data_IF_876519218054
#
_entry.id   IF_876519218054
#
_cell.length_a   1.000
_cell.length_b   1.000
_cell.length_c   1.000
_cell.angle_alpha   90.00
_cell.angle_beta   90.00
_cell.angle_gamma   90.00
#
_symmetry.space_group_name_H-M   'P 1'
#
loop_
_entity.id
_entity.type
_entity.pdbx_description
1 polymer ?
#
# COMPACT_ATOMS: atom_id res chain seq x y z
N UNK A 1 -2.25 -13.04 -28.18
CA UNK A 1 -2.55 -11.13 -28.30
C UNK A 1 -3.61 -11.47 -26.75
N UNK A 2 -3.31 -11.17 -25.83
CA UNK A 2 -4.06 -11.29 -24.85
C UNK A 2 -5.03 -10.13 -24.20
N UNK A 3 -6.58 -10.74 -24.67
CA UNK A 3 -7.54 -9.64 -24.21
C UNK A 3 -7.32 -9.10 -23.38
N UNK A 4 -7.60 -7.68 -22.80
CA UNK A 4 -7.05 -6.60 -22.34
C UNK A 4 -8.46 -7.16 -20.87
N UNK A 5 -9.57 -7.63 -21.17
CA UNK A 5 -10.51 -7.91 -20.64
C UNK A 5 -10.28 -8.95 -19.52
N UNK A 6 -9.44 -10.07 -19.79
CA UNK A 6 -8.68 -11.24 -19.43
C UNK A 6 -7.94 -10.82 -18.09
N UNK A 7 -7.51 -9.50 -17.56
CA UNK A 7 -6.64 -8.97 -16.77
C UNK A 7 -7.40 -8.67 -15.84
N UNK A 8 -9.11 -7.64 -15.72
CA UNK A 8 -9.58 -7.47 -14.97
C UNK A 8 -10.15 -8.20 -13.79
N UNK A 9 -9.51 -8.20 -12.76
CA UNK A 9 -9.87 -9.05 -11.43
C UNK A 9 -11.00 -8.19 -10.92
N UNK A 10 -12.14 -9.43 -10.70
CA UNK A 10 -13.33 -8.98 -9.77
C UNK A 10 -13.15 -8.21 -8.88
N UNK A 11 -14.02 -7.26 -8.83
CA UNK A 11 -13.48 -6.44 -7.29
C UNK A 11 -14.39 -6.71 -6.16
N UNK A 12 -15.33 -8.19 -6.49
CA UNK A 12 -15.44 -9.17 -5.12
C UNK A 12 -14.41 -10.19 -4.86
N UNK A 13 -13.62 -10.53 -5.94
CA UNK A 13 -12.87 -11.36 -5.30
C UNK A 13 -11.49 -10.52 -5.00
N UNK A 14 -11.23 -9.29 -5.78
CA UNK A 14 -9.97 -8.13 -4.96
C UNK A 14 -10.39 -8.24 -3.30
N UNK A 15 -12.34 -7.83 -3.09
CA UNK A 15 -11.83 -7.45 -1.55
C UNK A 15 -11.76 -8.01 -0.80
N UNK A 16 -12.59 -9.90 -1.80
CA UNK A 16 -12.68 -10.94 -0.19
C UNK A 16 -11.19 -11.45 -0.47
N UNK A 17 -10.13 -11.15 -1.57
CA UNK A 17 -8.74 -11.42 -1.24
C UNK A 17 -8.16 -10.71 -0.17
N UNK A 18 -7.92 -9.53 -0.62
CA UNK A 18 -7.73 -8.20 0.50
C UNK A 18 -7.89 -8.17 1.68
N UNK A 19 -8.92 -8.74 2.18
CA UNK A 19 -9.87 -9.02 3.48
C UNK A 19 -8.80 -10.05 4.23
N UNK A 20 -9.04 -11.27 3.57
CA UNK A 20 -8.56 -12.59 4.11
C UNK A 20 -7.10 -11.81 4.33
N UNK A 21 -6.67 -11.53 3.32
CA UNK A 21 -5.16 -11.45 3.47
C UNK A 21 -4.67 -10.57 4.39
N UNK A 22 -5.60 -9.36 4.62
CA UNK A 22 -4.88 -8.07 5.98
C UNK A 22 -4.93 -8.90 6.98
N UNK A 23 -6.37 -9.65 7.36
CA UNK A 23 -6.06 -10.26 8.50
C UNK A 23 -5.05 -11.32 8.68
N UNK A 24 -4.69 -12.28 7.95
CA UNK A 24 -3.09 -12.96 8.05
C UNK A 24 -1.64 -11.90 8.02
N UNK A 25 -1.98 -10.93 7.52
CA UNK A 25 -0.79 -10.42 7.37
C UNK A 25 -0.09 -9.20 8.49
N UNK A 26 -1.59 -8.41 8.89
CA UNK A 26 -1.53 -7.93 9.69
C UNK A 26 -2.03 -8.15 10.98
N UNK A 27 -1.01 -8.88 11.79
CA UNK A 27 -1.31 -9.29 13.03
C UNK A 27 -0.95 -7.56 13.68
N UNK A 28 -2.05 -7.22 14.05
CA UNK A 28 -2.11 -5.68 14.28
C UNK A 28 -1.15 -5.27 15.76
N UNK A 29 -0.38 -5.19 15.34
CA UNK A 29 0.75 -4.59 17.33
C UNK A 29 -0.13 -3.16 16.74
N UNK A 30 -0.48 -2.95 18.30
CA UNK A 30 -0.75 -1.60 18.14
C UNK A 30 0.19 0.23 17.91
N UNK A 31 1.48 -0.53 18.11
CA UNK A 31 2.77 0.38 17.47
C UNK A 31 2.92 -0.09 16.20
N UNK A 32 3.58 0.81 15.61
CA UNK A 32 4.89 0.96 14.90
C UNK A 32 5.89 1.16 15.05
N UNK A 33 6.99 0.48 15.22
CA UNK A 33 8.62 0.81 15.59
C UNK A 33 9.02 1.11 14.18
N UNK A 34 9.24 2.14 13.73
CA UNK A 34 10.70 1.88 12.86
C UNK A 34 11.91 2.79 13.05
N UNK A 35 12.47 2.09 12.03
CA UNK A 35 14.09 2.96 12.85
C UNK A 35 14.67 3.75 11.90
N UNK A 36 15.07 5.04 12.20
CA UNK A 36 15.95 6.13 11.54
C UNK A 36 16.59 5.50 10.51
N UNK A 37 17.03 6.29 9.45
CA UNK A 37 16.51 7.25 9.03
C UNK A 37 14.65 6.85 7.82
N UNK A 38 13.92 7.25 8.10
CA UNK A 38 12.82 6.93 7.91
C UNK A 38 11.81 8.13 6.88
N UNK A 39 11.86 7.87 5.75
CA UNK A 39 10.49 8.59 4.54
C UNK A 39 9.24 8.77 5.32
N UNK A 40 8.35 9.73 5.67
CA UNK A 40 7.52 9.59 6.09
C UNK A 40 6.45 10.17 5.27
N UNK A 41 5.37 9.21 4.97
CA UNK A 41 4.62 9.60 3.52
C UNK A 41 3.07 9.74 4.30
N UNK A 42 2.75 10.98 4.07
CA UNK A 42 1.44 11.74 4.43
C UNK A 42 0.37 11.36 3.05
N UNK A 43 -0.68 10.89 2.96
CA UNK A 43 -1.42 10.51 2.01
C UNK A 43 -1.14 10.57 0.50
N UNK A 44 -1.61 8.83 0.24
CA UNK A 44 -1.33 9.34 -1.40
C UNK A 44 -2.59 9.10 -1.81
N UNK A 45 -2.66 9.61 -3.25
CA UNK A 45 -3.79 10.19 -3.96
C UNK A 45 -3.84 8.51 -4.90
N UNK A 46 -2.76 7.72 -4.53
CA UNK A 46 -3.10 6.84 -5.38
C UNK A 46 -3.19 6.45 -6.80
N UNK A 47 -2.64 7.41 -7.19
CA UNK A 47 -2.10 6.90 -8.67
C UNK A 47 -0.75 5.95 -8.72
N UNK A 48 -0.68 5.11 -9.17
CA UNK A 48 0.54 4.01 -9.49
C UNK A 48 1.70 5.08 -9.67
N UNK A 49 1.49 6.00 -10.61
CA UNK A 49 2.22 6.98 -11.01
C UNK A 49 2.82 8.13 -9.39
N UNK A 50 2.00 8.12 -8.81
CA UNK A 50 2.58 8.92 -7.58
C UNK A 50 3.40 8.42 -6.66
N UNK A 51 3.37 7.07 -6.48
CA UNK A 51 4.64 6.28 -6.03
C UNK A 51 5.78 5.60 -6.55
N UNK A 52 5.62 6.23 -8.03
CA UNK A 52 6.82 6.49 -9.04
C UNK A 52 7.18 7.56 -8.66
N UNK A 53 7.22 8.67 -8.22
CA UNK A 53 7.07 10.04 -8.21
C UNK A 53 7.77 10.14 -6.62
N UNK A 54 6.99 9.35 -5.98
CA UNK A 54 7.82 9.42 -4.17
C UNK A 54 8.69 8.41 -4.33
N UNK A 55 9.10 7.80 -5.30
CA UNK A 55 10.63 7.19 -5.23
C UNK A 55 11.51 7.88 -6.10
N UNK A 56 10.96 8.59 -7.06
CA UNK A 56 11.84 9.74 -7.92
C UNK A 56 12.39 10.94 -7.05
N UNK A 57 11.70 11.25 -5.90
CA UNK A 57 12.20 12.00 -5.06
C UNK A 57 13.01 11.89 -3.69
N UNK A 58 12.35 10.17 -2.98
CA UNK A 58 13.16 9.77 -2.06
C UNK A 58 14.37 8.87 -3.23
N UNK A 59 14.64 7.68 -2.26
CA UNK A 59 15.44 6.63 -2.61
C UNK A 59 14.19 5.61 -2.92
N UNK A 60 14.66 4.72 -4.07
CA UNK A 60 13.90 3.27 -3.69
C UNK A 60 13.62 2.70 -2.62
N UNK A 61 12.84 1.75 -2.35
CA UNK A 61 12.61 1.25 -1.24
C UNK A 61 13.35 0.03 -0.96
N UNK A 62 14.02 -0.42 -1.75
CA UNK A 62 15.31 -1.48 -1.76
C UNK A 62 16.75 -0.65 -0.75
N UNK A 63 16.40 0.97 -0.48
CA UNK A 63 17.60 1.54 0.06
C UNK A 63 17.01 2.06 1.21
N UNK A 64 15.90 2.57 0.87
CA UNK A 64 14.92 3.59 2.21
C UNK A 64 14.07 3.05 2.84
N UNK A 65 13.87 3.34 3.73
CA UNK A 65 12.56 2.75 4.43
C UNK A 65 11.22 3.79 4.29
N UNK A 66 10.11 3.55 4.75
CA UNK A 66 9.24 4.31 3.86
C UNK A 66 7.72 3.92 4.91
N UNK A 67 7.47 5.01 5.99
CA UNK A 67 6.17 4.65 7.18
C UNK A 67 5.03 5.70 6.23
N UNK A 68 3.83 4.95 5.98
CA UNK A 68 2.75 5.69 5.15
C UNK A 68 1.69 5.79 6.39
N UNK A 69 1.60 7.13 6.34
CA UNK A 69 0.59 7.26 8.22
C UNK A 69 -0.91 7.45 7.69
N UNK A 70 -1.54 7.13 6.34
CA UNK A 70 -2.96 6.28 6.57
C UNK A 70 -3.77 7.53 5.35
N UNK A 71 -5.04 7.72 5.76
CA UNK A 71 -6.08 8.12 4.31
C UNK A 71 -5.92 7.10 2.98
N UNK A 72 -5.95 5.89 3.44
CA UNK A 72 -6.23 4.70 2.07
C UNK A 72 -7.25 4.77 1.69
N UNK A 73 -8.60 4.82 2.77
CA UNK A 73 -9.94 4.80 2.21
C UNK A 73 -10.35 6.07 2.32
N UNK A 74 -10.99 6.42 0.94
CA UNK A 74 -11.91 7.59 1.03
C UNK A 74 -13.09 7.22 0.69
N UNK A 75 -13.99 8.37 0.35
CA UNK A 75 -15.07 8.13 -0.09
C UNK A 75 -15.60 8.49 -1.45
N UNK A 76 -14.29 7.98 -2.40
CA UNK A 76 -14.07 8.70 -3.96
C UNK A 76 -13.74 7.19 -4.49
N UNK A 77 -13.69 7.08 -5.48
CA UNK A 77 -14.24 5.85 -6.82
C UNK A 77 -12.57 5.20 -7.04
N UNK A 78 -11.69 5.43 -6.00
CA UNK A 78 -10.65 4.33 -6.36
C UNK A 78 -9.97 4.00 -4.49
N UNK A 79 -10.32 3.94 -4.36
CA UNK A 79 -10.33 2.98 -2.42
C UNK A 79 -9.97 1.88 -2.59
N UNK A 80 -10.25 1.16 -3.31
CA UNK A 80 -9.67 -0.38 -4.12
C UNK A 80 -8.45 -0.57 -4.44
N UNK A 81 -8.19 0.71 -5.32
CA UNK A 81 -7.32 0.86 -6.26
C UNK A 81 -5.85 0.92 -4.91
N UNK A 82 -6.15 2.19 -4.39
CA UNK A 82 -5.61 2.37 -3.02
C UNK A 82 -4.70 0.88 -2.25
N UNK A 83 -5.99 0.29 -1.69
CA UNK A 83 -5.83 -0.58 -0.48
C UNK A 83 -5.35 -1.71 -1.04
N UNK A 84 -4.98 -2.04 -2.58
CA UNK A 84 -4.56 -2.79 -3.20
C UNK A 84 -3.04 -2.58 -3.27
N UNK A 85 -2.63 -1.17 -4.12
CA UNK A 85 -1.56 -1.09 -4.48
C UNK A 85 -0.72 -1.16 -2.85
N UNK A 86 -0.84 -0.96 -1.69
CA UNK A 86 -0.62 -0.68 -0.82
C UNK A 86 -0.42 -1.93 -0.04
N UNK A 87 -1.32 -2.88 -0.10
CA UNK A 87 -0.82 -4.37 -0.06
C UNK A 87 0.15 -4.64 -0.83
N UNK A 88 -0.15 -4.72 -2.12
CA UNK A 88 1.56 -4.83 -2.85
C UNK A 88 2.82 -4.86 -2.70
N UNK A 89 2.41 -3.66 -2.27
CA UNK A 89 3.82 -2.60 -1.92
C UNK A 89 4.42 -3.16 -0.20
N UNK A 90 3.03 -3.84 0.70
CA UNK A 90 3.53 -4.56 1.65
C UNK A 90 3.91 -6.06 1.73
N UNK A 91 3.49 -6.63 0.83
CA UNK A 91 3.93 -7.90 0.47
C UNK A 91 5.28 -8.11 -0.21
N UNK A 92 5.31 -7.32 -1.08
CA UNK A 92 6.78 -7.06 -1.70
C UNK A 92 8.21 -6.44 -0.68
N UNK A 93 7.53 -5.57 -0.01
CA UNK A 93 8.69 -4.83 0.82
C UNK A 93 8.46 -4.83 2.45
N UNK A 94 8.33 -5.90 2.68
CA UNK A 94 7.78 -5.86 4.42
C UNK A 94 8.71 -5.79 5.70
N UNK A 95 10.04 -5.41 5.64
CA UNK A 95 10.51 -4.80 6.09
C UNK A 95 10.86 -3.69 6.15
N UNK A 96 10.67 -2.94 4.91
CA UNK A 96 11.08 -1.01 4.49
C UNK A 96 9.91 -0.27 4.19
N UNK A 97 8.48 -1.09 4.24
CA UNK A 97 7.06 -0.34 3.77
C UNK A 97 6.36 -0.51 4.97
N UNK A 98 5.86 0.25 6.40
CA UNK A 98 5.08 -0.53 6.88
C UNK A 98 3.37 0.99 6.79
N UNK A 99 2.59 0.23 7.10
CA UNK A 99 1.34 1.67 7.18
C UNK A 99 1.04 1.88 8.90
N UNK A 100 0.93 2.57 9.15
CA UNK A 100 0.77 3.40 10.32
C UNK A 100 -0.70 3.04 10.24
N UNK A 101 -1.47 2.46 11.91
CA UNK A 101 -2.70 2.66 11.74
C UNK A 101 -3.10 3.91 12.76
N UNK A 102 -4.54 4.14 11.99
CA UNK A 102 -5.01 5.09 12.47
C UNK A 102 -5.73 5.48 13.61
N UNK A 103 -6.05 5.85 14.83
CA UNK A 103 -6.95 5.60 15.83
C UNK A 103 -8.29 5.75 15.62
#
# INVERSE_FOLDING_TARGET
>A
MANPAENELDEGEIIFFVCVRIEQTFHVAAHTEVDAPVNLCEEIHAQYSDLARLWGLGDYPSISRYLFLGAYIDWGDRSLERICLLMACKLILPETLSPARQS
#
